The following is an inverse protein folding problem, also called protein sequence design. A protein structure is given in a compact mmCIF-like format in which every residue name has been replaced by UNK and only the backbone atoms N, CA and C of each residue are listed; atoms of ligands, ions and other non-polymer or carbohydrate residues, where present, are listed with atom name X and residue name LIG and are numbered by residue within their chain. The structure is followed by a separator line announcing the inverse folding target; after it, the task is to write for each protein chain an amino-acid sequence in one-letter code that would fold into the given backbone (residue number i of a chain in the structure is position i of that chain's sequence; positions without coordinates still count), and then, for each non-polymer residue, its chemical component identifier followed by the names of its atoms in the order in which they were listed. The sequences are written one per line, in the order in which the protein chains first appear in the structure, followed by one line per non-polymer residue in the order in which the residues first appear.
data_IF_782687848733
#
_entry.id   IF_782687848733
#
_cell.length_a   1.000
_cell.length_b   1.000
_cell.length_c   1.000
_cell.angle_alpha   90.00
_cell.angle_beta   90.00
_cell.angle_gamma   90.00
#
_symmetry.space_group_name_H-M   'P 1'
#
loop_
_entity.id
_entity.type
_entity.pdbx_description
1 polymer ?
#
# COMPACT_ATOMS: atom_id res chain seq x y z
N UNK A 1 16.26 18.68 -5.51
CA UNK A 1 16.74 18.71 -4.10
C UNK A 1 16.36 17.41 -3.40
N UNK A 2 15.11 17.26 -3.07
CA UNK A 2 14.60 16.03 -2.38
C UNK A 2 14.75 14.78 -3.25
N UNK A 3 14.86 14.98 -4.56
CA UNK A 3 15.01 13.87 -5.49
C UNK A 3 16.42 13.30 -5.42
N UNK A 4 16.55 11.99 -5.63
CA UNK A 4 17.86 11.35 -5.60
C UNK A 4 18.64 11.62 -6.88
N UNK A 5 19.91 11.22 -6.89
CA UNK A 5 20.75 11.43 -8.06
C UNK A 5 20.27 10.60 -9.24
N UNK A 6 19.48 9.57 -8.94
CA UNK A 6 18.94 8.68 -9.97
C UNK A 6 17.43 8.54 -9.82
N UNK A 7 16.74 8.34 -10.95
CA UNK A 7 15.29 8.19 -10.95
C UNK A 7 14.84 7.31 -9.78
N UNK A 8 13.66 7.51 -9.24
CA UNK A 8 13.15 6.71 -8.10
C UNK A 8 12.71 5.30 -8.53
N UNK A 9 12.64 4.38 -7.60
CA UNK A 9 12.22 2.97 -7.89
C UNK A 9 10.78 2.90 -8.41
N UNK A 10 9.95 3.81 -7.94
CA UNK A 10 8.55 3.84 -8.34
C UNK A 10 8.43 4.34 -9.79
N UNK A 11 7.33 4.10 -10.47
CA UNK A 11 7.17 4.57 -11.88
C UNK A 11 7.26 6.09 -11.99
N UNK A 12 7.85 6.57 -13.07
CA UNK A 12 8.00 8.00 -13.29
C UNK A 12 6.64 8.67 -13.47
N UNK A 13 5.78 8.06 -14.27
CA UNK A 13 4.45 8.62 -14.53
C UNK A 13 3.60 8.63 -13.27
N UNK A 14 3.88 7.69 -12.37
CA UNK A 14 3.12 7.60 -11.13
C UNK A 14 3.33 8.85 -10.28
N UNK A 15 2.30 9.20 -9.50
CA UNK A 15 2.35 10.36 -8.61
C UNK A 15 2.18 9.91 -7.16
N UNK A 16 3.23 9.42 -6.54
CA UNK A 16 3.15 8.92 -5.13
C UNK A 16 2.50 9.93 -4.19
N UNK A 17 1.21 9.71 -3.93
CA UNK A 17 0.47 10.60 -3.03
C UNK A 17 1.01 10.49 -1.63
N UNK A 18 1.30 9.25 -1.24
CA UNK A 18 1.82 8.97 0.10
C UNK A 18 2.74 7.75 0.05
N UNK A 19 3.78 7.77 0.88
CA UNK A 19 4.73 6.66 0.94
C UNK A 19 5.04 6.29 2.38
N UNK A 20 4.94 4.99 2.71
CA UNK A 20 5.21 4.54 4.07
C UNK A 20 5.99 3.23 4.07
N UNK A 21 6.65 2.94 5.17
CA UNK A 21 7.42 1.71 5.31
C UNK A 21 6.65 0.73 6.18
N UNK A 22 6.39 -0.46 5.64
CA UNK A 22 5.65 -1.49 6.36
C UNK A 22 6.38 -2.81 6.30
N UNK A 23 5.65 -3.88 6.62
CA UNK A 23 6.23 -5.23 6.60
C UNK A 23 5.22 -6.21 6.03
N UNK A 24 5.66 -6.95 5.00
CA UNK A 24 4.80 -7.94 4.35
C UNK A 24 4.93 -9.29 5.03
N UNK A 25 3.82 -9.81 5.54
CA UNK A 25 3.82 -11.11 6.23
C UNK A 25 3.17 -12.18 5.36
N UNK A 26 3.79 -13.36 5.31
CA UNK A 26 3.24 -14.48 4.53
C UNK A 26 3.25 -15.74 5.38
N UNK A 27 2.27 -16.60 5.15
CA UNK A 27 2.14 -17.86 5.87
C UNK A 27 3.50 -18.47 6.23
N UNK A 28 4.27 -18.87 5.25
CA UNK A 28 5.61 -19.51 5.47
C UNK A 28 6.63 -18.59 6.18
N UNK A 29 6.54 -17.28 5.94
CA UNK A 29 7.47 -16.34 6.59
C UNK A 29 7.08 -14.91 6.23
N UNK A 30 7.89 -13.94 6.69
CA UNK A 30 7.61 -12.53 6.41
C UNK A 30 8.82 -11.88 5.76
N UNK A 31 8.63 -10.65 5.30
CA UNK A 31 9.72 -9.91 4.64
C UNK A 31 9.43 -8.41 4.70
N UNK A 32 10.36 -7.58 5.15
CA UNK A 32 10.10 -6.10 5.19
C UNK A 32 9.66 -5.58 3.83
N UNK A 33 8.80 -4.56 3.85
CA UNK A 33 8.29 -3.98 2.60
C UNK A 33 7.85 -2.54 2.82
N UNK A 34 7.23 -1.94 1.81
CA UNK A 34 6.76 -0.55 1.91
C UNK A 34 5.54 -0.36 1.03
N UNK A 35 4.56 0.38 1.54
CA UNK A 35 3.33 0.65 0.80
C UNK A 35 3.30 2.09 0.32
N UNK A 36 3.13 2.27 -1.00
CA UNK A 36 3.11 3.61 -1.58
C UNK A 36 1.90 3.81 -2.49
N UNK A 37 1.10 4.82 -2.16
CA UNK A 37 -0.08 5.15 -2.95
C UNK A 37 0.28 6.21 -3.98
N UNK A 38 -0.11 5.99 -5.23
CA UNK A 38 0.20 6.94 -6.30
C UNK A 38 -0.94 7.06 -7.29
N UNK A 39 -1.09 8.25 -7.87
CA UNK A 39 -2.14 8.52 -8.85
C UNK A 39 -1.53 8.58 -10.25
N UNK A 40 -2.02 7.74 -11.18
CA UNK A 40 -1.50 7.74 -12.55
C UNK A 40 -2.65 7.73 -13.56
N UNK A 41 -2.57 8.62 -14.54
CA UNK A 41 -3.57 8.74 -15.59
C UNK A 41 -4.95 9.10 -15.02
N UNK A 42 -4.96 9.90 -13.95
CA UNK A 42 -6.21 10.32 -13.33
C UNK A 42 -6.87 9.16 -12.60
N UNK A 43 -6.09 8.14 -12.32
CA UNK A 43 -6.57 6.95 -11.62
C UNK A 43 -5.72 6.69 -10.40
N UNK A 44 -6.27 5.95 -9.44
CA UNK A 44 -5.54 5.61 -8.21
C UNK A 44 -4.98 4.20 -8.30
N UNK A 45 -3.73 4.04 -7.89
CA UNK A 45 -3.08 2.73 -7.93
C UNK A 45 -2.13 2.57 -6.73
N UNK A 46 -2.10 1.36 -6.17
CA UNK A 46 -1.25 1.06 -5.01
C UNK A 46 -0.04 0.25 -5.43
N UNK A 47 1.15 0.76 -5.11
CA UNK A 47 2.39 0.06 -5.45
C UNK A 47 3.01 -0.53 -4.19
N UNK A 48 3.31 -1.83 -4.24
CA UNK A 48 3.92 -2.52 -3.09
C UNK A 48 5.39 -2.79 -3.39
N UNK A 49 6.26 -2.29 -2.52
CA UNK A 49 7.71 -2.47 -2.69
C UNK A 49 8.26 -3.43 -1.66
N UNK A 50 9.00 -4.44 -2.11
CA UNK A 50 9.61 -5.41 -1.20
C UNK A 50 11.09 -5.10 -1.05
N UNK A 51 11.55 -4.96 0.20
CA UNK A 51 12.95 -4.67 0.46
C UNK A 51 13.80 -5.90 0.16
N UNK A 52 13.48 -6.59 -0.93
CA UNK A 52 14.22 -7.79 -1.33
C UNK A 52 15.72 -7.51 -1.33
N UNK A 53 16.50 -8.50 -0.94
CA UNK A 53 17.94 -8.34 -0.89
C UNK A 53 18.49 -8.06 -2.30
N UNK A 54 17.95 -8.76 -3.30
CA UNK A 54 18.39 -8.56 -4.67
C UNK A 54 18.06 -7.15 -5.14
N UNK A 55 16.79 -6.94 -5.52
CA UNK A 55 16.35 -5.63 -5.99
C UNK A 55 14.91 -5.37 -5.58
N UNK A 56 14.57 -4.10 -5.34
CA UNK A 56 13.22 -3.74 -4.96
C UNK A 56 12.24 -4.08 -6.07
N UNK A 57 11.48 -5.16 -5.87
CA UNK A 57 10.52 -5.59 -6.87
C UNK A 57 9.36 -4.61 -6.95
N UNK A 58 8.96 -4.27 -8.17
CA UNK A 58 7.86 -3.34 -8.39
C UNK A 58 6.57 -4.08 -8.70
N UNK A 59 5.63 -4.07 -7.74
CA UNK A 59 4.34 -4.72 -7.91
C UNK A 59 3.25 -3.67 -8.12
N UNK A 60 2.68 -3.64 -9.33
CA UNK A 60 1.64 -2.65 -9.64
C UNK A 60 0.27 -3.25 -9.37
N UNK A 61 -0.38 -2.76 -8.32
CA UNK A 61 -1.72 -3.23 -7.94
C UNK A 61 -2.73 -2.10 -8.05
N UNK A 62 -3.38 -1.95 -9.18
CA UNK A 62 -4.39 -0.86 -9.39
C UNK A 62 -5.52 -0.92 -8.37
N UNK A 63 -6.00 0.25 -7.97
CA UNK A 63 -7.07 0.35 -6.99
C UNK A 63 -8.44 0.33 -7.69
N UNK A 64 -9.27 -0.65 -7.31
CA UNK A 64 -10.59 -0.78 -7.90
C UNK A 64 -11.36 -1.89 -7.19
N UNK A 65 -12.39 -2.39 -7.83
CA UNK A 65 -13.21 -3.45 -7.25
C UNK A 65 -12.37 -4.70 -6.96
N UNK A 66 -11.49 -5.05 -7.90
CA UNK A 66 -10.65 -6.24 -7.74
C UNK A 66 -9.70 -6.08 -6.56
N UNK A 67 -9.24 -4.85 -6.33
CA UNK A 67 -8.31 -4.56 -5.23
C UNK A 67 -9.10 -4.08 -4.01
N UNK A 68 -8.84 -4.71 -2.87
CA UNK A 68 -9.50 -4.34 -1.62
C UNK A 68 -8.51 -4.30 -0.47
N UNK A 69 -8.69 -3.33 0.42
CA UNK A 69 -7.84 -3.15 1.59
C UNK A 69 -8.69 -3.28 2.85
N UNK A 70 -8.64 -4.44 3.49
CA UNK A 70 -9.42 -4.67 4.71
C UNK A 70 -8.54 -4.55 5.94
N UNK A 71 -8.92 -3.65 6.85
CA UNK A 71 -8.17 -3.42 8.07
C UNK A 71 -8.66 -4.35 9.19
N UNK A 72 -7.86 -5.37 9.50
CA UNK A 72 -8.21 -6.33 10.55
C UNK A 72 -9.71 -6.62 10.54
N UNK A 73 -10.19 -7.14 9.43
CA UNK A 73 -11.60 -7.47 9.30
C UNK A 73 -11.89 -8.17 7.97
N UNK A 74 -13.08 -8.75 7.86
CA UNK A 74 -13.47 -9.45 6.64
C UNK A 74 -13.61 -8.47 5.48
N UNK A 75 -14.19 -7.30 5.76
CA UNK A 75 -14.36 -6.29 4.73
C UNK A 75 -14.75 -4.95 5.34
N UNK A 76 -13.76 -4.24 5.87
CA UNK A 76 -14.00 -2.93 6.50
C UNK A 76 -13.31 -1.83 5.69
N UNK A 77 -13.66 -1.74 4.42
CA UNK A 77 -13.07 -0.73 3.54
C UNK A 77 -13.49 0.68 3.95
N UNK A 78 -14.73 0.82 4.43
CA UNK A 78 -15.24 2.13 4.83
C UNK A 78 -14.44 2.67 6.00
N UNK A 79 -14.09 1.80 6.95
CA UNK A 79 -13.31 2.23 8.12
C UNK A 79 -11.98 1.47 8.19
N UNK A 80 -10.89 2.23 8.38
CA UNK A 80 -9.55 1.66 8.48
C UNK A 80 -8.71 2.44 9.50
N UNK A 81 -8.89 3.75 9.50
CA UNK A 81 -8.16 4.62 10.42
C UNK A 81 -8.52 4.30 11.87
N UNK A 82 -9.82 4.11 12.11
CA UNK A 82 -10.29 3.81 13.46
C UNK A 82 -9.37 2.83 14.18
N UNK A 83 -8.72 1.96 13.40
CA UNK A 83 -7.80 0.97 13.96
C UNK A 83 -6.36 1.39 13.70
N UNK A 84 -5.98 2.53 14.27
CA UNK A 84 -4.63 3.04 14.10
C UNK A 84 -3.69 2.33 15.09
N UNK A 85 -2.45 2.80 15.14
CA UNK A 85 -1.46 2.19 16.03
C UNK A 85 -1.13 0.79 15.54
N UNK A 86 -0.17 0.68 14.63
CA UNK A 86 0.21 -0.63 14.08
C UNK A 86 -0.99 -1.24 13.37
N UNK A 87 -1.20 -0.80 12.13
CA UNK A 87 -2.34 -1.27 11.33
C UNK A 87 -1.96 -2.45 10.44
N UNK A 88 -2.79 -3.50 10.46
CA UNK A 88 -2.57 -4.67 9.59
C UNK A 88 -3.68 -4.72 8.56
N UNK A 89 -3.32 -4.82 7.28
CA UNK A 89 -4.31 -4.88 6.20
C UNK A 89 -4.02 -6.06 5.29
N UNK A 90 -5.03 -6.53 4.56
CA UNK A 90 -4.85 -7.65 3.62
C UNK A 90 -5.35 -7.25 2.25
N UNK A 91 -4.63 -7.69 1.23
CA UNK A 91 -4.96 -7.37 -0.16
C UNK A 91 -5.25 -8.65 -0.95
N UNK A 92 -6.34 -8.62 -1.72
CA UNK A 92 -6.72 -9.75 -2.54
C UNK A 92 -7.30 -9.27 -3.86
N UNK A 93 -6.92 -9.94 -4.95
CA UNK A 93 -7.40 -9.56 -6.27
C UNK A 93 -6.78 -10.45 -7.34
N UNK A 94 -6.98 -10.07 -8.60
CA UNK A 94 -6.44 -10.84 -9.71
C UNK A 94 -4.91 -10.86 -9.68
N UNK A 95 -4.30 -9.72 -9.38
CA UNK A 95 -2.85 -9.62 -9.35
C UNK A 95 -2.24 -10.55 -8.30
N UNK A 96 -2.92 -10.71 -7.17
CA UNK A 96 -2.42 -11.59 -6.10
C UNK A 96 -3.58 -12.29 -5.39
N UNK A 97 -3.36 -13.55 -4.97
CA UNK A 97 -4.42 -14.29 -4.29
C UNK A 97 -4.72 -13.67 -2.93
N UNK A 98 -3.68 -13.53 -2.11
CA UNK A 98 -3.83 -12.95 -0.79
C UNK A 98 -2.46 -12.78 -0.11
N UNK A 99 -2.21 -11.58 0.39
CA UNK A 99 -0.96 -11.26 1.07
C UNK A 99 -1.25 -10.32 2.24
N UNK A 100 -0.45 -10.41 3.31
CA UNK A 100 -0.66 -9.54 4.48
C UNK A 100 0.38 -8.43 4.56
N UNK A 101 -0.03 -7.29 5.11
CA UNK A 101 0.87 -6.13 5.24
C UNK A 101 0.62 -5.42 6.57
N UNK A 102 1.66 -4.80 7.12
CA UNK A 102 1.53 -4.08 8.40
C UNK A 102 2.41 -2.83 8.42
N UNK A 103 1.99 -1.83 9.19
CA UNK A 103 2.75 -0.58 9.31
C UNK A 103 2.88 -0.21 10.80
N UNK A 104 4.01 -0.50 11.44
CA UNK A 104 4.17 -0.19 12.90
C UNK A 104 4.26 1.31 13.18
N UNK A 105 4.46 2.10 12.14
CA UNK A 105 4.55 3.54 12.30
C UNK A 105 3.16 4.17 12.23
N UNK A 106 2.61 4.49 13.39
CA UNK A 106 1.26 5.05 13.47
C UNK A 106 1.14 6.33 12.67
N UNK A 107 2.00 7.30 12.92
CA UNK A 107 1.93 8.57 12.19
C UNK A 107 1.89 8.32 10.69
N UNK A 108 2.75 7.42 10.21
CA UNK A 108 2.80 7.10 8.80
C UNK A 108 1.52 6.36 8.38
N UNK A 109 1.05 5.48 9.26
CA UNK A 109 -0.15 4.69 8.97
C UNK A 109 -1.35 5.60 8.70
N UNK A 110 -1.41 6.73 9.39
CA UNK A 110 -2.53 7.64 9.21
C UNK A 110 -2.56 8.17 7.79
N UNK A 111 -1.41 8.59 7.28
CA UNK A 111 -1.37 9.13 5.92
C UNK A 111 -1.68 8.04 4.90
N UNK A 112 -1.07 6.87 5.10
CA UNK A 112 -1.25 5.75 4.21
C UNK A 112 -2.71 5.29 4.19
N UNK A 113 -3.28 5.11 5.37
CA UNK A 113 -4.67 4.67 5.47
C UNK A 113 -5.63 5.74 4.97
N UNK A 114 -5.34 7.00 5.29
CA UNK A 114 -6.20 8.09 4.86
C UNK A 114 -6.19 8.24 3.33
N UNK A 115 -5.00 8.22 2.74
CA UNK A 115 -4.88 8.36 1.29
C UNK A 115 -5.49 7.18 0.56
N UNK A 116 -5.14 5.97 1.00
CA UNK A 116 -5.67 4.76 0.37
C UNK A 116 -7.18 4.65 0.56
N UNK A 117 -7.64 4.93 1.78
CA UNK A 117 -9.06 4.86 2.08
C UNK A 117 -9.83 5.83 1.20
N UNK A 118 -9.30 7.03 1.07
CA UNK A 118 -9.94 8.05 0.27
C UNK A 118 -10.01 7.62 -1.19
N UNK A 119 -8.97 6.93 -1.65
CA UNK A 119 -8.95 6.46 -3.03
C UNK A 119 -10.08 5.47 -3.28
N UNK A 120 -10.19 4.47 -2.41
CA UNK A 120 -11.24 3.46 -2.56
C UNK A 120 -12.62 4.05 -2.27
N UNK A 121 -12.68 4.95 -1.30
CA UNK A 121 -13.94 5.59 -0.92
C UNK A 121 -14.50 6.37 -2.10
N UNK A 122 -13.62 7.12 -2.76
CA UNK A 122 -14.01 7.92 -3.92
C UNK A 122 -14.50 7.04 -5.08
N UNK A 123 -13.83 5.91 -5.29
CA UNK A 123 -14.22 5.01 -6.36
C UNK A 123 -15.55 4.32 -6.06
N UNK A 124 -15.74 3.97 -4.79
CA UNK A 124 -16.97 3.30 -4.35
C UNK A 124 -17.32 3.71 -2.92
#
# INVERSE_FOLDING_TARGET
GPLGSMEPPLPVGAQPLATVEGMEMKGPLREPCALTLAQRNGQYELIIQLHEKEQHVQDIIPINSHFRCVQEAEETLLIDIASNSGCKIRVQGDWIRERRFEIPDEEHCLKFLSAVLAAQKAQS
#
